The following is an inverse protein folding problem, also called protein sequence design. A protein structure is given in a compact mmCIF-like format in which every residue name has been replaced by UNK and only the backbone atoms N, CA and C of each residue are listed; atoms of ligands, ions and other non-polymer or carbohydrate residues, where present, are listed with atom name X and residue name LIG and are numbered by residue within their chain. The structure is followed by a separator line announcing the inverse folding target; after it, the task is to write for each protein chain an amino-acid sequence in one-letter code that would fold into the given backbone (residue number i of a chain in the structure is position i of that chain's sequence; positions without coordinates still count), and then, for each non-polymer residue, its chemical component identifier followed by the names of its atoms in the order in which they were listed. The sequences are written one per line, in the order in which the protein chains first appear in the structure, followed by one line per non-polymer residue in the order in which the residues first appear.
data_IF_553341854002
#
_entry.id   IF_553341854002
#
_cell.length_a   1.000
_cell.length_b   1.000
_cell.length_c   1.000
_cell.angle_alpha   90.00
_cell.angle_beta   90.00
_cell.angle_gamma   90.00
#
_symmetry.space_group_name_H-M   'P 1'
#
loop_
_entity.id
_entity.type
_entity.pdbx_description
1 polymer ?
#
# COMPACT_ATOMS: atom_id res chain seq x y z
N UNK A 1 -5.08 -15.55 -8.70
CA UNK A 1 -3.87 -15.30 -8.85
C UNK A 1 -3.42 -14.72 -7.84
N UNK A 2 -2.39 -14.90 -6.89
CA UNK A 2 -1.87 -14.11 -6.06
C UNK A 2 -0.79 -13.21 -6.38
N UNK A 3 -1.13 -11.87 -6.19
CA UNK A 3 -0.13 -10.97 -5.99
C UNK A 3 0.77 -10.48 -5.41
N UNK A 4 2.30 -10.85 -5.89
CA UNK A 4 3.20 -10.92 -5.09
C UNK A 4 4.05 -9.19 -5.12
N UNK A 5 3.74 -8.43 -6.20
CA UNK A 5 4.43 -7.40 -6.49
C UNK A 5 4.88 -6.14 -5.41
N UNK A 6 4.07 -6.49 -4.24
CA UNK A 6 4.70 -5.88 -3.06
C UNK A 6 6.08 -6.25 -2.65
N UNK A 7 6.13 -7.87 -2.02
CA UNK A 7 6.93 -8.79 -2.16
C UNK A 7 8.82 -8.84 -2.80
N UNK A 8 8.06 -8.97 -4.19
CA UNK A 8 8.66 -8.60 -5.37
C UNK A 8 9.55 -7.12 -5.45
N UNK A 9 8.98 -6.03 -5.16
CA UNK A 9 9.76 -4.53 -5.48
C UNK A 9 10.33 -4.75 -4.12
N UNK A 10 10.24 -5.01 -3.03
CA UNK A 10 11.00 -5.26 -1.85
C UNK A 10 12.07 -5.97 -1.87
N UNK A 11 12.05 -6.95 -2.15
CA UNK A 11 13.22 -7.40 -2.51
C UNK A 11 14.03 -7.06 -3.70
N UNK A 12 14.07 -5.84 -5.01
CA UNK A 12 14.90 -5.56 -5.92
C UNK A 12 15.62 -4.41 -5.38
N UNK A 13 14.61 -3.35 -4.44
CA UNK A 13 14.97 -2.60 -3.61
C UNK A 13 16.40 -2.76 -2.72
N UNK A 14 15.98 -4.30 -1.88
CA UNK A 14 16.62 -4.43 -0.80
C UNK A 14 18.13 -4.71 -1.64
N UNK A 15 17.80 -5.22 -3.04
CA UNK A 15 19.40 -5.92 -3.55
C UNK A 15 19.88 -4.87 -4.17
N UNK A 16 19.15 -3.62 -4.79
CA UNK A 16 19.99 -2.58 -5.23
C UNK A 16 20.45 -1.88 -4.01
N UNK A 17 19.86 -1.19 -2.95
CA UNK A 17 20.67 -0.46 -2.25
C UNK A 17 21.44 -1.10 -1.53
N UNK A 18 21.86 -2.94 -1.10
CA UNK A 18 22.84 -3.14 -1.07
C UNK A 18 23.92 -3.16 -1.81
N UNK A 19 23.80 -3.32 -2.97
CA UNK A 19 25.21 -3.15 -3.76
C UNK A 19 25.17 -1.66 -3.86
N UNK A 20 24.58 -0.81 -3.84
CA UNK A 20 24.81 0.77 -3.58
C UNK A 20 25.26 1.13 -2.48
N UNK A 21 24.86 0.47 -1.06
CA UNK A 21 25.50 0.82 0.23
C UNK A 21 26.91 -0.03 0.55
N UNK A 22 26.86 -0.56 -0.02
CA UNK A 22 28.15 -2.06 0.32
C UNK A 22 27.42 -2.86 1.70
N UNK A 23 26.91 -2.32 1.81
CA UNK A 23 25.64 -3.05 3.19
C UNK A 23 24.57 -3.66 2.73
N UNK A 24 24.23 -5.39 3.82
CA UNK A 24 22.79 -5.23 3.75
C UNK A 24 21.45 -4.63 3.65
N UNK A 25 21.02 -4.01 3.24
CA UNK A 25 19.89 -3.00 3.01
C UNK A 25 18.42 -3.82 3.36
N UNK A 26 17.89 -3.29 4.01
CA UNK A 26 16.01 -3.86 4.34
C UNK A 26 15.27 -3.22 4.00
N UNK A 27 14.35 -3.44 3.65
CA UNK A 27 13.49 -2.43 2.63
C UNK A 27 11.89 -2.93 3.01
N UNK A 28 10.82 -2.07 3.14
CA UNK A 28 9.47 -2.27 3.64
C UNK A 28 8.47 -1.47 3.27
N UNK A 29 7.59 -2.50 2.46
CA UNK A 29 6.40 -1.15 2.11
C UNK A 29 5.78 -0.24 3.11
N UNK A 30 5.65 0.72 3.31
CA UNK A 30 4.87 1.53 4.38
C UNK A 30 3.76 1.89 4.35
N UNK A 31 2.56 1.54 3.16
CA UNK A 31 1.71 1.68 2.86
C UNK A 31 0.53 0.81 2.20
N UNK A 32 0.55 -0.60 2.69
CA UNK A 32 -0.13 -1.79 2.45
C UNK A 32 -0.75 -1.95 3.46
N UNK A 33 -2.18 -2.01 3.62
CA UNK A 33 -3.16 -2.58 4.83
C UNK A 33 -3.53 -4.13 4.14
N UNK A 34 -3.88 -4.76 5.30
CA UNK A 34 -5.14 -6.08 5.62
C UNK A 34 -6.56 -5.29 5.33
N UNK A 35 -7.05 -5.86 4.45
CA UNK A 35 -8.27 -5.76 3.93
C UNK A 35 -9.47 -6.99 4.31
N UNK A 36 -10.36 -6.64 5.52
CA UNK A 36 -11.37 -8.15 5.40
C UNK A 36 -12.66 -7.57 4.68
N UNK A 37 -12.59 -8.59 3.61
CA UNK A 37 -13.93 -8.71 2.90
C UNK A 37 -14.71 -9.96 2.94
N UNK A 38 -15.10 -10.30 1.84
CA UNK A 38 -15.37 -11.87 1.21
C UNK A 38 -14.02 -13.05 1.27
N UNK A 39 -13.10 -12.29 1.58
CA UNK A 39 -11.41 -12.96 2.55
C UNK A 39 -10.43 -11.96 2.68
N UNK A 40 -9.26 -12.43 2.96
CA UNK A 40 -8.46 -11.75 3.46
C UNK A 40 -7.12 -11.30 2.42
N UNK A 41 -6.90 -10.29 2.24
CA UNK A 41 -6.48 -9.59 1.10
C UNK A 41 -5.47 -8.34 1.21
N UNK A 42 -4.18 -8.20 0.78
CA UNK A 42 -3.45 -7.04 1.14
C UNK A 42 -3.78 -5.84 -0.10
N UNK A 43 -3.68 -5.05 0.50
CA UNK A 43 -4.14 -3.82 -0.61
C UNK A 43 -3.96 -2.52 -0.12
N UNK A 44 -2.75 -1.53 -1.27
CA UNK A 44 -2.15 -0.67 -1.34
C UNK A 44 -3.21 0.43 -0.48
N UNK A 45 -2.62 1.00 -0.27
CA UNK A 45 -3.20 2.76 -0.08
C UNK A 45 -2.39 3.75 -0.06
N UNK A 46 -3.30 5.07 0.20
CA UNK A 46 -2.94 6.51 0.37
C UNK A 46 -3.73 6.99 1.26
N UNK A 47 -2.69 7.63 2.69
CA UNK A 47 -3.21 8.55 3.70
C UNK A 47 -3.17 9.86 3.36
N UNK A 48 -4.99 10.54 3.47
CA UNK A 48 -4.89 11.53 3.37
C UNK A 48 -5.12 12.71 4.38
N UNK A 49 -4.76 13.79 4.80
CA UNK A 49 -4.51 14.54 5.40
C UNK A 49 -5.79 16.00 5.53
N UNK A 50 -6.90 15.46 5.99
CA UNK A 50 -7.97 16.72 6.20
C UNK A 50 -7.67 17.77 6.61
N UNK A 51 -7.48 18.76 6.61
CA UNK A 51 -7.33 20.26 7.32
C UNK A 51 -8.61 20.93 7.38
N UNK A 52 -9.16 21.64 8.47
CA UNK A 52 -10.11 22.81 8.44
C UNK A 52 -10.40 23.03 9.88
N UNK A 53 -10.88 24.49 9.74
CA UNK A 53 -10.86 24.92 11.09
C UNK A 53 -12.64 24.35 11.76
N UNK A 54 -12.43 23.10 12.09
CA UNK A 54 -13.21 22.44 13.20
C UNK A 54 -12.33 21.33 14.29
N UNK A 55 -12.75 20.89 15.32
CA UNK A 55 -12.42 20.01 16.24
C UNK A 55 -12.20 18.53 15.21
N UNK A 56 -11.11 18.44 15.53
CA UNK A 56 -10.91 17.00 14.88
C UNK A 56 -10.38 16.97 13.41
N UNK A 57 -9.98 18.31 13.08
CA UNK A 57 -9.72 18.46 11.69
C UNK A 57 -8.44 19.93 11.76
N UNK A 58 -8.74 20.20 12.84
CA UNK A 58 -7.71 21.52 13.25
C UNK A 58 -6.54 21.21 13.92
N UNK A 59 -5.27 21.55 13.32
CA UNK A 59 -4.03 21.02 13.43
C UNK A 59 -3.06 20.91 12.52
N UNK A 60 -1.78 20.37 12.85
CA UNK A 60 -0.31 20.06 11.60
C UNK A 60 -0.39 19.23 11.07
N UNK A 61 -1.27 18.03 11.60
CA UNK A 61 -1.80 16.81 11.24
C UNK A 61 -3.19 16.22 10.44
N UNK A 62 -4.06 17.09 11.00
CA UNK A 62 -4.90 17.13 10.35
C UNK A 62 -6.13 15.69 10.54
N UNK A 63 -7.10 15.68 9.65
CA UNK A 63 -7.79 14.11 10.38
C UNK A 63 -7.32 13.14 8.97
N UNK A 64 -6.46 12.25 9.37
CA UNK A 64 -6.41 11.33 8.42
C UNK A 64 -7.08 10.61 7.82
N UNK A 65 -7.27 9.63 6.64
CA UNK A 65 -8.40 9.22 6.19
C UNK A 65 -7.34 8.46 5.18
N UNK A 66 -7.57 6.97 5.09
CA UNK A 66 -7.17 6.34 3.60
C UNK A 66 -8.12 5.95 2.51
N UNK A 67 -7.05 5.84 1.34
CA UNK A 67 -8.09 5.70 0.81
C UNK A 67 -7.04 4.27 -0.03
N UNK A 68 -8.20 3.36 -0.21
CA UNK A 68 -7.56 2.01 -0.86
C UNK A 68 -7.60 2.11 -2.04
N UNK A 69 -6.33 1.25 -2.95
CA UNK A 69 -6.79 1.22 -4.52
C UNK A 69 -7.16 0.31 -4.47
N UNK A 70 -8.08 -0.14 -6.09
CA UNK A 70 -8.82 -1.14 -6.49
C UNK A 70 -7.49 -1.51 -7.50
N UNK A 71 -6.60 -1.37 -7.93
CA UNK A 71 -5.67 -2.23 -9.00
C UNK A 71 -4.39 -1.97 -7.95
N UNK A 72 -3.01 -2.81 -8.19
CA UNK A 72 -2.29 -3.13 -7.95
C UNK A 72 -1.39 -1.73 -8.86
N UNK A 73 -0.35 -0.47 -7.98
CA UNK A 73 0.00 0.34 -8.50
C UNK A 73 1.35 0.08 -9.54
N UNK A 74 2.27 -1.06 -9.29
CA UNK A 74 3.12 -1.65 -9.70
C UNK A 74 2.74 -2.43 -11.16
N UNK A 75 1.45 -3.26 -11.46
CA UNK A 75 1.58 -4.20 -12.19
C UNK A 75 0.32 -4.19 -13.13
N UNK A 76 -0.94 -3.03 -12.53
CA UNK A 76 -2.10 -2.75 -13.34
C UNK A 76 -3.14 -3.71 -12.57
N UNK A 77 -2.88 -4.70 -12.06
CA UNK A 77 -3.85 -5.69 -12.10
C UNK A 77 -5.08 -5.72 -10.90
N UNK A 78 -5.92 -5.74 -11.11
CA UNK A 78 -7.19 -5.70 -10.18
C UNK A 78 -6.79 -6.06 -8.85
N UNK A 79 -7.11 -5.42 -7.97
CA UNK A 79 -7.13 -5.62 -6.01
C UNK A 79 -8.82 -6.61 -5.85
N UNK A 80 -9.45 -6.43 -6.81
CA UNK A 80 -10.81 -6.95 -6.79
C UNK A 80 -10.71 -8.84 -7.15
N UNK A 81 -11.05 -9.17 -6.48
CA UNK A 81 -11.42 -10.69 -7.08
C UNK A 81 -12.74 -10.77 -8.21
N UNK A 82 -11.63 -11.28 -9.34
CA UNK A 82 -12.78 -11.28 -10.50
C UNK A 82 -14.14 -12.08 -9.78
N UNK A 83 -14.95 -11.36 -9.66
CA UNK A 83 -16.51 -11.85 -9.38
C UNK A 83 -16.75 -12.90 -10.70
N UNK A 84 -16.45 -14.40 -10.64
CA UNK A 84 -16.95 -15.26 -11.48
C UNK A 84 -18.49 -14.76 -11.66
N UNK A 85 -18.64 -14.20 -12.98
CA UNK A 85 -20.37 -13.98 -13.19
C UNK A 85 -20.96 -14.95 -12.95
N UNK A 86 -22.17 -14.94 -12.21
CA UNK A 86 -23.17 -15.95 -11.78
C UNK A 86 -23.77 -15.56 -12.42
#
# INVERSE_FOLDING_TARGET
MSCNCVRDNEARLAEHYSKQLGVAAKVEAKNVAIVFGSGVSERPYLPYAIKADRPGFKGAKGKEISMFFNFCPFCGGSTEEAKAAA
#
